data_IF_038247826600
#
_entry.id   IF_038247826600
#
_cell.length_a   1.000
_cell.length_b   1.000
_cell.length_c   1.000
_cell.angle_alpha   90.00
_cell.angle_beta   90.00
_cell.angle_gamma   90.00
#
_symmetry.space_group_name_H-M   'P 1'
#
loop_
_entity.id
_entity.type
_entity.pdbx_description
1 polymer ?
#
# COMPACT_ATOMS: atom_id res chain seq x y z
N UNK A 1 10.86 39.71 25.59
CA UNK A 1 9.29 38.67 25.19
C UNK A 1 9.77 37.39 25.12
N UNK A 2 9.43 36.34 26.35
CA UNK A 2 9.71 35.19 26.45
C UNK A 2 8.52 34.78 25.57
N UNK A 3 9.27 34.07 24.94
CA UNK A 3 8.42 32.96 23.89
C UNK A 3 8.34 31.79 24.69
N UNK A 4 7.36 31.91 25.96
CA UNK A 4 7.05 30.61 26.54
C UNK A 4 6.18 29.83 26.20
N UNK A 5 6.59 28.99 25.63
CA UNK A 5 5.40 27.79 24.93
C UNK A 5 5.51 26.79 26.03
N UNK A 6 4.55 26.59 26.69
CA UNK A 6 4.28 25.46 27.60
C UNK A 6 4.80 23.89 26.75
N UNK A 7 6.13 23.44 28.02
CA UNK A 7 6.61 22.42 27.31
C UNK A 7 5.74 20.99 27.15
N UNK A 8 5.84 20.60 25.61
CA UNK A 8 4.95 19.75 25.26
C UNK A 8 5.15 18.86 26.77
N UNK A 9 4.06 17.75 27.08
CA UNK A 9 3.23 17.01 28.31
C UNK A 9 3.56 15.69 27.28
N UNK A 10 2.88 14.26 28.17
CA UNK A 10 3.03 13.74 27.89
C UNK A 10 1.09 13.35 27.58
N UNK A 11 0.64 14.28 28.51
CA UNK A 11 -0.99 14.38 28.38
C UNK A 11 -1.19 15.14 26.88
N UNK A 12 -0.57 15.83 26.23
CA UNK A 12 -0.62 16.42 25.01
C UNK A 12 -0.32 15.04 24.03
N UNK A 13 0.77 14.09 23.56
CA UNK A 13 0.60 12.90 23.06
C UNK A 13 -0.62 11.96 23.26
N UNK A 14 -1.23 11.91 24.37
CA UNK A 14 -1.87 10.91 24.56
C UNK A 14 -3.39 11.23 24.06
N UNK A 15 -3.19 12.39 23.24
CA UNK A 15 -4.50 13.55 22.54
C UNK A 15 -4.19 13.88 21.61
N UNK A 16 -3.04 13.55 21.24
CA UNK A 16 -2.63 13.92 19.86
C UNK A 16 -2.89 13.25 18.59
N UNK A 17 -3.59 13.78 17.20
CA UNK A 17 -3.98 12.78 15.85
C UNK A 17 -2.40 13.34 15.22
N UNK A 18 -1.92 11.80 14.86
CA UNK A 18 -1.08 11.49 13.87
C UNK A 18 -1.84 11.76 13.20
N UNK A 19 -0.71 12.93 12.30
CA UNK A 19 -0.99 13.78 10.57
C UNK A 19 0.44 13.54 9.71
N UNK A 20 0.17 13.03 8.31
CA UNK A 20 0.92 13.17 7.60
C UNK A 20 0.46 13.50 6.09
N UNK A 21 1.34 15.09 6.16
CA UNK A 21 0.51 15.93 4.83
C UNK A 21 -0.66 16.65 5.42
N UNK A 22 -0.55 16.88 6.68
CA UNK A 22 -1.48 17.79 7.29
C UNK A 22 -2.91 16.63 7.08
N UNK A 23 -2.95 15.21 6.54
CA UNK A 23 -4.40 14.48 6.51
C UNK A 23 -4.32 13.38 7.90
N UNK A 24 -5.24 13.25 8.41
CA UNK A 24 -5.05 12.29 9.59
C UNK A 24 -4.79 10.86 8.97
N UNK A 25 -3.78 10.17 9.82
CA UNK A 25 -3.04 8.97 9.26
C UNK A 25 -4.17 7.81 9.82
N UNK A 26 -5.05 6.83 9.36
CA UNK A 26 -5.36 5.50 9.18
C UNK A 26 -4.45 4.94 10.26
N UNK A 27 -5.62 4.55 11.06
CA UNK A 27 -4.65 3.44 11.58
C UNK A 27 -4.62 1.99 11.55
N UNK A 28 -3.55 1.39 11.62
CA UNK A 28 -3.83 -0.16 11.13
C UNK A 28 -4.95 -0.95 11.90
N UNK A 29 -6.15 -1.45 11.42
CA UNK A 29 -6.97 -2.01 11.83
C UNK A 29 -6.82 -3.77 12.20
N UNK A 30 -7.35 -3.84 13.56
CA UNK A 30 -6.75 -5.82 13.76
C UNK A 30 -8.03 -6.38 13.14
N UNK A 31 -7.77 -7.71 12.15
CA UNK A 31 -9.86 -8.16 11.85
C UNK A 31 -9.12 -9.55 11.85
N UNK A 32 -10.16 -9.95 11.47
CA UNK A 32 -9.85 -11.74 11.54
C UNK A 32 -10.61 -12.16 10.29
N UNK A 33 -9.68 -12.61 9.47
CA UNK A 33 -9.94 -12.93 8.12
C UNK A 33 -9.53 -14.52 8.01
N UNK A 34 -10.07 -15.53 7.09
CA UNK A 34 -9.48 -16.70 6.73
C UNK A 34 -8.53 -16.36 5.23
N UNK A 35 -7.52 -17.19 5.27
CA UNK A 35 -6.52 -17.05 4.01
C UNK A 35 -6.24 -17.92 3.78
N UNK A 36 -6.04 -18.74 2.22
CA UNK A 36 -5.59 -19.68 1.84
C UNK A 36 -3.69 -20.54 2.56
N UNK A 37 -4.07 -21.75 2.81
CA UNK A 37 -2.51 -21.77 3.48
C UNK A 37 -1.08 -21.47 2.35
N UNK A 38 -1.54 -21.57 1.19
CA UNK A 38 -0.54 -22.03 0.39
C UNK A 38 -0.20 -20.44 0.05
N UNK A 39 -0.98 -19.16 0.20
CA UNK A 39 -0.80 -17.36 0.63
C UNK A 39 0.01 -17.52 2.07
N UNK A 40 -0.43 -18.29 2.91
CA UNK A 40 0.38 -18.03 4.64
C UNK A 40 1.59 -18.29 4.23
N UNK A 41 1.70 -19.43 3.82
CA UNK A 41 3.17 -19.83 3.62
C UNK A 41 3.99 -19.50 2.28
N UNK A 42 3.85 -18.75 1.39
CA UNK A 42 4.19 -18.28 0.81
C UNK A 42 4.75 -16.61 1.54
N UNK A 43 4.18 -15.94 1.74
CA UNK A 43 4.46 -14.88 2.80
C UNK A 43 5.28 -15.32 3.53
N UNK A 44 4.96 -16.23 4.62
CA UNK A 44 5.90 -16.84 5.43
C UNK A 44 6.97 -17.29 4.96
N UNK A 45 7.54 -17.76 3.55
CA UNK A 45 8.72 -17.90 3.16
C UNK A 45 9.65 -17.01 2.35
N UNK A 46 9.10 -15.57 2.20
CA UNK A 46 9.39 -14.39 2.18
C UNK A 46 9.65 -13.55 3.17
N UNK A 47 9.02 -14.20 4.47
CA UNK A 47 9.34 -12.97 5.52
C UNK A 47 10.96 -13.10 5.99
N UNK A 48 11.46 -12.14 6.08
CA UNK A 48 12.83 -11.70 6.21
C UNK A 48 12.63 -11.39 7.61
N UNK A 49 13.33 -10.26 7.97
CA UNK A 49 13.37 -9.04 9.25
C UNK A 49 11.59 -8.52 9.35
N UNK A 50 11.16 -8.40 8.61
CA UNK A 50 9.59 -7.84 8.14
C UNK A 50 8.77 -9.42 8.51
N UNK A 51 8.21 -8.71 9.03
CA UNK A 51 7.09 -9.95 9.40
C UNK A 51 5.97 -10.65 8.39
N UNK A 52 5.20 -11.60 7.97
CA UNK A 52 4.82 -12.17 6.57
C UNK A 52 3.78 -11.07 7.17
N UNK A 53 2.74 -10.65 7.62
CA UNK A 53 1.57 -10.31 7.60
C UNK A 53 1.89 -8.32 7.15
N UNK A 54 3.52 -8.08 7.98
CA UNK A 54 3.09 -6.53 7.33
C UNK A 54 3.73 -7.50 5.22
N UNK A 55 4.23 -8.08 4.81
CA UNK A 55 4.58 -8.21 3.37
C UNK A 55 2.91 -8.34 2.81
N UNK A 56 2.04 -9.30 3.45
CA UNK A 56 0.40 -9.10 3.21
C UNK A 56 0.16 -7.95 2.76
N UNK A 57 0.07 -7.02 4.28
CA UNK A 57 -0.82 -5.89 3.85
C UNK A 57 0.35 -4.92 2.62
N UNK A 58 1.48 -5.21 2.40
CA UNK A 58 2.02 -4.30 1.87
C UNK A 58 1.69 -4.39 -0.20
N UNK A 59 1.34 -5.63 -0.30
CA UNK A 59 0.67 -6.52 -1.21
C UNK A 59 -0.64 -6.09 -1.59
N UNK A 60 -1.51 -6.01 -0.69
CA UNK A 60 -2.99 -5.69 -0.82
C UNK A 60 -2.65 -4.03 -1.21
N UNK A 61 -2.15 -3.33 -0.40
CA UNK A 61 -2.13 -1.88 -0.80
C UNK A 61 -1.71 -1.39 -2.34
N UNK A 62 -0.34 -2.24 -3.19
CA UNK A 62 0.09 -2.55 -4.44
C UNK A 62 -1.10 -3.00 -5.10
N UNK A 63 -2.55 -3.64 -4.71
CA UNK A 63 -3.64 -4.16 -5.51
C UNK A 63 -4.15 -2.55 -5.54
N UNK A 64 -4.55 -2.47 -4.45
CA UNK A 64 -5.62 -0.95 -4.36
C UNK A 64 -4.91 0.16 -5.16
N UNK A 65 -4.02 0.62 -4.96
CA UNK A 65 -3.14 1.15 -5.74
C UNK A 65 -3.29 1.08 -7.23
N UNK A 66 -3.07 0.03 -7.83
CA UNK A 66 -3.25 -0.16 -9.55
C UNK A 66 -4.97 -0.21 -9.75
N UNK A 67 -5.36 -0.49 -8.77
CA UNK A 67 -6.90 -0.41 -9.50
C UNK A 67 -7.57 1.04 -9.08
N UNK A 68 -7.12 1.65 -8.34
CA UNK A 68 -7.28 3.25 -8.56
C UNK A 68 -6.44 3.97 -9.50
N UNK A 69 -5.73 3.27 -10.50
CA UNK A 69 -5.10 3.93 -11.79
C UNK A 69 -5.69 3.83 -12.74
N UNK A 70 -6.39 4.44 -13.15
CA UNK A 70 -7.48 4.31 -14.43
C UNK A 70 -6.36 4.37 -15.77
N UNK A 71 -5.41 4.39 -15.09
CA UNK A 71 -3.72 4.03 -16.48
C UNK A 71 -4.29 2.38 -17.28
N UNK A 72 -4.66 2.67 -18.47
CA UNK A 72 -4.26 0.90 -18.85
C UNK A 72 -3.09 0.34 -18.19
N UNK A 73 -3.37 -0.62 -17.54
CA UNK A 73 -2.60 -2.04 -16.76
C UNK A 73 -1.37 -2.18 -18.13
N UNK A 74 -0.18 -2.39 -17.54
CA UNK A 74 0.80 -2.34 -19.06
C UNK A 74 0.73 -3.77 -19.50
N UNK A 75 -0.21 -4.49 -19.60
CA UNK A 75 -0.69 -5.78 -20.17
C UNK A 75 -1.95 -5.39 -21.77
N UNK A 76 -2.85 -4.25 -21.18
CA UNK A 76 -3.35 -3.66 -22.14
C UNK A 76 -2.77 -3.26 -22.89
N UNK A 77 -1.65 -2.14 -22.48
CA UNK A 77 -0.64 -1.52 -23.62
C UNK A 77 -0.05 -2.10 -24.26
N UNK A 78 0.85 -3.18 -23.57
CA UNK A 78 1.66 -4.57 -24.69
C UNK A 78 0.46 -5.26 -25.57
N UNK A 79 -0.76 -5.46 -24.81
CA UNK A 79 -1.66 -6.11 -26.18
C UNK A 79 -2.05 -4.69 -27.23
N UNK A 80 -2.52 -3.65 -27.17
CA UNK A 80 -2.90 -2.60 -27.85
C UNK A 80 -1.55 -2.47 -28.93
N UNK A 81 -0.47 -2.29 -28.69
CA UNK A 81 1.28 -2.40 -29.22
C UNK A 81 1.49 -3.36 -29.98
N UNK A 82 1.17 -4.61 -29.88
CA UNK A 82 1.70 -5.88 -30.06
C UNK A 82 0.43 -6.32 -31.28
N UNK A 83 -0.97 -5.87 -30.87
CA UNK A 83 -1.98 -6.31 -32.36
C UNK A 83 -1.48 -4.65 -33.22
N UNK A 84 -0.87 -3.70 -33.05
CA UNK A 84 -0.60 -2.50 -34.50
C UNK A 84 0.23 -3.14 -34.94
N UNK A 85 1.27 -3.82 -33.87
CA UNK A 85 2.69 -4.50 -35.31
C UNK A 85 2.23 -5.18 -35.94
N UNK A 86 1.55 -6.24 -35.52
CA UNK A 86 0.57 -7.53 -36.46
C UNK A 86 -0.11 -6.69 -37.72
N UNK A 87 -1.05 -6.05 -37.26
CA UNK A 87 -1.69 -5.55 -38.33
C UNK A 87 -0.69 -4.53 -39.48
N UNK A 88 0.40 -3.83 -39.29
CA UNK A 88 1.61 -3.23 -39.73
C UNK A 88 2.39 -4.72 -40.74
N UNK A 89 2.71 -5.76 -39.89
CA UNK A 89 3.25 -6.41 -40.49
C UNK A 89 2.29 -7.46 -42.03
N UNK A 90 1.05 -7.22 -41.90
CA UNK A 90 -0.06 -8.16 -42.29
C UNK A 90 -0.65 -7.48 -43.58
N UNK A 91 -0.35 -6.13 -43.70
CA UNK A 91 -0.68 -4.95 -44.54
C UNK A 91 0.58 -4.69 -45.37
#
# INVERSE_FOLDING_TARGET
>A
MDDEYPEVTQADFDRAVLRQGLKPVEKKQRITIMLDAGVISYFKSKAGKKGYQTLINESLKKIIAEDQTDQPNLENMLRKVIREELEKASA
#
